data_IF_678713964138
#
_entry.id   IF_678713964138
#
_cell.length_a   1.000
_cell.length_b   1.000
_cell.length_c   1.000
_cell.angle_alpha   90.00
_cell.angle_beta   90.00
_cell.angle_gamma   90.00
#
_symmetry.space_group_name_H-M   'P 1'
#
loop_
_entity.id
_entity.type
_entity.pdbx_description
1 polymer ?
#
# COMPACT_ATOMS: atom_id res chain seq x y z
N UNK A 1 -0.96 -19.14 -20.78
CA UNK A 1 -0.82 -19.21 -22.27
C UNK A 1 -0.79 -18.52 -23.10
N UNK A 2 -0.62 -17.90 -23.97
CA UNK A 2 -0.52 -16.92 -25.17
C UNK A 2 0.56 -17.38 -26.05
N UNK A 3 0.38 -17.61 -27.24
CA UNK A 3 1.22 -18.28 -28.51
C UNK A 3 0.41 -17.28 -30.39
N UNK A 4 -0.28 -16.51 -29.43
CA UNK A 4 -1.04 -15.71 -30.86
C UNK A 4 -0.01 -15.40 -31.72
N UNK A 5 0.15 -15.43 -32.68
CA UNK A 5 1.32 -15.09 -33.46
C UNK A 5 0.58 -13.21 -34.39
N UNK A 6 0.06 -13.06 -34.52
CA UNK A 6 -0.50 -11.46 -34.70
C UNK A 6 0.03 -10.17 -33.75
N UNK A 7 0.50 -10.64 -32.38
CA UNK A 7 1.01 -9.97 -31.82
C UNK A 7 2.43 -9.98 -31.26
N UNK A 8 3.09 -8.90 -31.42
CA UNK A 8 4.63 -8.05 -31.26
C UNK A 8 4.44 -8.86 -29.23
N UNK A 9 5.70 -9.59 -29.15
CA UNK A 9 6.06 -9.88 -28.04
C UNK A 9 5.83 -8.93 -26.58
N UNK A 10 6.04 -7.32 -26.76
CA UNK A 10 6.31 -5.81 -26.23
C UNK A 10 5.05 -5.95 -26.12
N UNK A 11 3.85 -6.11 -27.01
CA UNK A 11 2.54 -5.66 -27.03
C UNK A 11 1.52 -6.54 -25.96
N UNK A 12 1.57 -8.07 -26.35
CA UNK A 12 1.79 -8.83 -24.90
C UNK A 12 1.87 -8.31 -23.83
N UNK A 13 3.44 -8.43 -23.63
CA UNK A 13 3.66 -8.18 -22.31
C UNK A 13 3.10 -6.61 -21.49
N UNK A 14 3.31 -5.60 -22.29
CA UNK A 14 2.03 -4.19 -21.67
C UNK A 14 0.71 -5.33 -21.45
N UNK A 15 0.44 -5.25 -22.33
CA UNK A 15 -1.29 -6.05 -22.03
C UNK A 15 -1.17 -6.59 -21.02
N UNK A 16 -0.58 -7.80 -20.23
CA UNK A 16 -0.65 -8.61 -19.23
C UNK A 16 -0.32 -7.84 -17.51
N UNK A 17 0.88 -6.65 -18.07
CA UNK A 17 1.06 -6.13 -17.21
C UNK A 17 -0.59 -5.11 -16.70
N UNK A 18 -0.69 -4.45 -17.96
CA UNK A 18 -2.20 -3.66 -17.17
C UNK A 18 -2.97 -4.51 -16.37
N UNK A 19 -3.23 -5.53 -17.03
CA UNK A 19 -4.05 -7.14 -16.22
C UNK A 19 -3.51 -7.25 -14.78
N UNK A 20 -2.81 -7.08 -14.65
CA UNK A 20 -2.09 -7.19 -12.74
C UNK A 20 -1.43 -8.95 -12.72
N UNK A 21 -1.22 -9.31 -14.21
CA UNK A 21 -0.69 -10.83 -13.93
C UNK A 21 1.03 -10.51 -13.18
N UNK A 22 0.83 -11.28 -12.08
CA UNK A 22 2.52 -10.89 -11.17
C UNK A 22 3.57 -12.08 -11.65
N UNK A 23 3.59 -12.43 -12.65
CA UNK A 23 4.66 -13.13 -13.09
C UNK A 23 4.37 -13.52 -14.36
N UNK A 24 5.29 -13.24 -15.64
CA UNK A 24 5.72 -13.50 -16.83
C UNK A 24 6.51 -14.58 -16.83
N UNK A 25 6.25 -15.57 -17.80
CA UNK A 25 7.04 -16.61 -18.10
C UNK A 25 7.41 -16.58 -19.33
N UNK A 26 8.61 -15.83 -20.18
CA UNK A 26 8.71 -16.30 -21.59
C UNK A 26 9.45 -17.11 -21.92
N UNK A 27 9.71 -17.97 -23.26
CA UNK A 27 10.31 -18.93 -23.65
C UNK A 27 10.39 -19.01 -25.19
N UNK A 28 11.34 -19.12 -25.45
CA UNK A 28 12.17 -18.91 -27.21
C UNK A 28 12.88 -20.43 -27.61
N UNK A 29 13.01 -20.95 -28.62
CA UNK A 29 14.06 -21.37 -29.21
C UNK A 29 15.42 -21.86 -28.54
N UNK A 30 16.17 -20.61 -28.29
CA UNK A 30 17.19 -20.78 -27.60
C UNK A 30 16.83 -21.02 -25.91
N UNK A 31 15.87 -20.92 -24.98
CA UNK A 31 15.82 -21.10 -23.77
C UNK A 31 15.09 -22.71 -23.83
N UNK A 32 14.08 -23.12 -24.96
CA UNK A 32 14.21 -24.77 -25.02
C UNK A 32 15.77 -25.60 -25.16
N UNK A 33 16.40 -25.57 -25.93
CA UNK A 33 17.85 -25.83 -26.53
C UNK A 33 18.69 -25.67 -25.15
N UNK A 34 18.68 -24.85 -24.06
CA UNK A 34 19.35 -24.69 -23.08
C UNK A 34 18.57 -25.06 -22.16
N UNK A 35 17.34 -25.59 -21.99
CA UNK A 35 16.66 -25.80 -20.62
C UNK A 35 16.26 -25.27 -19.85
N UNK A 36 15.83 -23.51 -20.25
CA UNK A 36 15.45 -22.67 -19.49
C UNK A 36 15.05 -21.97 -19.57
N UNK A 37 14.25 -20.53 -19.27
CA UNK A 37 13.16 -20.37 -19.55
C UNK A 37 13.22 -18.16 -18.58
N UNK A 38 12.70 -17.24 -19.21
CA UNK A 38 12.98 -15.72 -18.61
C UNK A 38 11.78 -16.03 -18.21
N UNK A 39 12.21 -15.40 -16.54
CA UNK A 39 10.71 -15.16 -15.63
C UNK A 39 11.21 -13.46 -15.65
N UNK A 40 9.97 -13.01 -15.58
CA UNK A 40 9.56 -11.25 -14.80
C UNK A 40 8.72 -11.24 -14.24
N UNK A 41 9.32 -10.47 -12.77
CA UNK A 41 8.01 -9.98 -11.60
C UNK A 41 8.00 -8.76 -12.10
N UNK A 42 6.31 -8.66 -12.19
CA UNK A 42 5.92 -7.58 -11.99
C UNK A 42 5.79 -6.33 -10.59
N UNK A 43 5.99 -7.14 -9.82
CA UNK A 43 6.28 -6.13 -8.77
C UNK A 43 7.74 -5.48 -8.53
N UNK A 44 8.63 -6.05 -8.88
CA UNK A 44 10.27 -5.68 -9.30
C UNK A 44 10.66 -5.05 -10.48
N UNK A 45 9.80 -5.57 -11.82
CA UNK A 45 10.19 -5.48 -12.80
C UNK A 45 11.80 -6.12 -13.19
N UNK A 46 12.14 -6.55 -12.64
CA UNK A 46 13.33 -7.50 -12.56
C UNK A 46 13.27 -8.82 -13.50
N UNK A 47 13.92 -9.21 -14.18
CA UNK A 47 13.95 -10.26 -14.95
C UNK A 47 15.19 -11.24 -14.66
N UNK A 48 14.95 -12.33 -14.62
CA UNK A 48 16.23 -13.45 -14.60
C UNK A 48 15.62 -15.04 -15.67
N UNK A 49 16.66 -15.26 -15.56
CA UNK A 49 16.74 -16.80 -16.68
C UNK A 49 17.28 -17.85 -15.66
N UNK A 50 15.56 -18.93 -15.50
CA UNK A 50 15.56 -19.84 -14.50
C UNK A 50 15.80 -21.29 -15.21
N UNK A 51 16.21 -22.47 -14.70
CA UNK A 51 16.05 -23.52 -15.16
C UNK A 51 14.37 -24.20 -15.36
N UNK A 52 14.36 -24.51 -16.71
CA UNK A 52 12.91 -25.15 -16.46
C UNK A 52 12.45 -25.89 -15.91
N UNK A 53 13.68 -27.15 -15.34
CA UNK A 53 12.80 -27.87 -14.53
C UNK A 53 12.88 -27.06 -13.38
N UNK A 54 11.66 -27.51 -12.22
CA UNK A 54 11.45 -26.88 -11.13
C UNK A 54 10.86 -25.84 -11.34
N UNK A 55 10.43 -24.98 -12.49
CA UNK A 55 10.13 -23.60 -12.66
C UNK A 55 8.62 -23.65 -11.86
N UNK A 56 7.92 -24.55 -11.84
CA UNK A 56 6.60 -24.43 -11.23
C UNK A 56 6.70 -24.07 -9.45
N UNK A 57 7.48 -24.98 -8.80
CA UNK A 57 7.87 -24.86 -7.69
C UNK A 57 8.57 -23.21 -7.51
N UNK A 58 8.96 -22.66 -8.46
CA UNK A 58 9.85 -21.20 -8.12
C UNK A 58 8.91 -20.44 -8.15
N UNK A 59 8.10 -20.51 -9.25
CA UNK A 59 7.13 -19.69 -9.46
C UNK A 59 6.02 -19.32 -8.46
N UNK A 60 6.02 -20.61 -7.76
CA UNK A 60 4.83 -20.43 -6.51
C UNK A 60 5.19 -20.23 -5.61
N UNK A 61 6.67 -20.21 -4.94
CA UNK A 61 7.39 -19.50 -4.09
C UNK A 61 7.41 -18.00 -4.76
N UNK A 62 7.59 -17.78 -5.45
CA UNK A 62 7.54 -16.44 -6.35
C UNK A 62 6.48 -15.58 -5.74
N UNK A 63 5.06 -16.23 -5.66
CA UNK A 63 4.01 -15.59 -5.96
C UNK A 63 4.13 -14.90 -4.66
N UNK A 64 4.72 -15.88 -3.27
CA UNK A 64 4.09 -15.83 -1.88
C UNK A 64 4.95 -14.49 -1.78
N UNK A 65 6.17 -14.51 -2.20
CA UNK A 65 7.13 -13.74 -2.24
C UNK A 65 6.93 -12.53 -2.67
N UNK A 66 6.41 -11.91 -4.08
CA UNK A 66 5.24 -11.13 -4.51
C UNK A 66 4.47 -10.42 -3.45
N UNK A 67 3.27 -11.16 -2.74
CA UNK A 67 2.66 -11.11 -1.90
C UNK A 67 3.31 -9.95 -0.55
N UNK A 68 3.93 -11.08 -0.20
CA UNK A 68 5.08 -10.01 0.93
C UNK A 68 5.39 -8.87 0.73
N UNK A 69 6.55 -8.75 -0.59
CA UNK A 69 7.18 -7.76 -1.05
C UNK A 69 5.62 -6.35 -1.11
N UNK A 70 4.93 -6.60 -1.91
CA UNK A 70 3.37 -5.71 -2.36
C UNK A 70 3.06 -5.25 -0.56
N UNK A 71 2.87 -6.21 0.05
CA UNK A 71 2.00 -6.12 1.65
C UNK A 71 3.02 -5.26 1.99
N UNK A 72 4.60 -5.43 2.80
CA UNK A 72 5.37 -4.76 3.02
C UNK A 72 5.80 -3.31 3.13
N UNK A 73 5.68 -2.82 1.12
CA UNK A 73 5.91 -1.89 0.63
C UNK A 73 4.54 -0.79 0.93
N UNK A 74 3.66 -1.21 1.17
CA UNK A 74 2.07 -0.58 1.63
C UNK A 74 1.96 -0.24 2.72
N UNK A 75 2.63 -1.22 3.82
CA UNK A 75 2.66 -1.01 5.74
C UNK A 75 3.45 0.15 5.71
N UNK A 76 5.02 -0.10 4.74
CA UNK A 76 6.05 0.65 5.12
C UNK A 76 5.30 2.36 4.79
N UNK A 77 5.03 2.48 3.98
CA UNK A 77 4.23 3.93 3.30
C UNK A 77 3.30 4.01 4.09
N UNK A 78 2.55 3.05 4.33
CA UNK A 78 1.53 3.77 5.91
C UNK A 78 2.12 4.47 6.53
N UNK A 79 3.17 4.08 7.54
CA UNK A 79 3.72 3.82 8.66
C UNK A 79 4.57 5.09 8.00
N UNK A 80 4.94 5.15 7.47
CA UNK A 80 5.85 6.41 7.36
C UNK A 80 4.21 7.73 7.23
N UNK A 81 3.69 7.91 6.82
CA UNK A 81 2.28 8.91 6.48
C UNK A 81 1.64 8.65 7.83
N UNK A 82 2.04 8.33 9.08
CA UNK A 82 1.01 8.26 10.41
C UNK A 82 2.21 9.47 11.23
N UNK A 83 1.54 10.50 11.47
CA UNK A 83 1.93 11.55 12.49
C UNK A 83 1.00 11.85 13.23
N UNK A 84 1.80 11.68 14.95
CA UNK A 84 0.82 12.51 16.00
C UNK A 84 1.03 13.57 16.13
N UNK A 85 -0.22 14.21 16.12
CA UNK A 85 -0.03 15.82 16.45
C UNK A 85 -1.36 16.14 17.28
N UNK A 86 -0.70 16.59 18.25
CA UNK A 86 -1.88 17.22 19.37
C UNK A 86 -2.40 18.81 19.54
N UNK A 87 -1.71 19.76 18.67
CA UNK A 87 -2.02 20.76 18.43
C UNK A 87 -2.88 21.03 16.72
N UNK A 88 -3.60 21.78 17.38
CA UNK A 88 -5.23 21.59 15.98
C UNK A 88 -4.61 22.76 15.10
N UNK A 89 -3.53 23.72 15.13
CA UNK A 89 -3.42 25.33 13.99
C UNK A 89 -2.26 24.25 13.33
N UNK A 90 -1.73 23.33 13.95
CA UNK A 90 -0.04 22.57 13.32
C UNK A 90 -1.36 21.32 12.37
N UNK A 91 -2.38 20.95 13.17
CA UNK A 91 -3.23 19.72 12.38
C UNK A 91 -3.41 20.37 11.48
N UNK A 92 -4.15 21.62 10.99
CA UNK A 92 -5.20 22.19 10.04
C UNK A 92 -3.85 22.62 8.87
N UNK A 93 -2.67 22.86 9.31
CA UNK A 93 -1.82 23.41 8.03
C UNK A 93 -1.19 21.95 7.34
N UNK A 94 -0.99 21.02 8.38
CA UNK A 94 -0.11 19.76 7.87
C UNK A 94 -1.43 18.52 7.15
N UNK A 95 -2.95 19.09 7.51
CA UNK A 95 -3.62 18.03 7.03
C UNK A 95 -3.82 18.25 5.51
N UNK A 96 -3.66 19.48 4.95
CA UNK A 96 -3.63 19.91 3.64
C UNK A 96 -2.75 18.68 3.06
N UNK A 97 -1.50 18.49 3.26
CA UNK A 97 -0.98 17.53 2.63
C UNK A 97 -1.01 16.36 2.51
N UNK A 98 -2.38 15.97 3.20
CA UNK A 98 -2.67 14.73 3.21
C UNK A 98 -1.74 13.66 4.60
N UNK A 99 -1.86 12.40 4.56
CA UNK A 99 -1.38 11.69 5.45
C UNK A 99 -2.81 11.15 6.66
N UNK A 100 -2.33 10.27 7.65
CA UNK A 100 -3.09 9.95 8.40
C UNK A 100 -2.51 10.79 10.15
N UNK A 101 -3.07 11.02 10.76
CA UNK A 101 -3.11 12.03 12.15
C UNK A 101 -3.85 11.10 13.21
N UNK A 102 -2.68 10.55 13.97
CA UNK A 102 -2.71 10.15 15.29
C UNK A 102 -3.13 11.35 16.36
N UNK A 103 -4.43 11.21 17.10
CA UNK A 103 -4.57 12.73 17.75
C UNK A 103 -5.32 12.18 19.10
N UNK A 104 -5.33 12.92 20.13
CA UNK A 104 -6.19 12.68 20.63
C UNK A 104 -7.63 13.39 20.89
N UNK A 105 -9.09 12.99 21.44
CA UNK A 105 -9.50 13.09 20.78
C UNK A 105 -11.22 12.92 22.39
N UNK A 106 -11.70 13.34 22.58
CA UNK A 106 -12.57 14.21 23.20
C UNK A 106 -14.16 13.05 23.68
N UNK A 107 -14.54 12.25 22.56
CA UNK A 107 -15.23 11.18 22.08
C UNK A 107 -16.84 12.06 21.81
N UNK A 108 -16.86 13.53 21.34
CA UNK A 108 -17.75 14.18 21.69
C UNK A 108 -18.13 14.52 20.06
N UNK A 109 -19.55 14.41 19.07
CA UNK A 109 -19.90 14.80 18.03
C UNK A 109 -19.28 16.31 17.52
N UNK A 110 -19.49 17.19 18.69
CA UNK A 110 -19.48 18.51 18.12
C UNK A 110 -17.65 18.66 18.14
N UNK A 111 -17.06 17.82 18.63
CA UNK A 111 -15.71 18.46 18.15
C UNK A 111 -15.17 17.60 16.69
N UNK A 112 -15.55 16.20 16.55
CA UNK A 112 -15.64 15.71 15.46
C UNK A 112 -16.21 16.92 13.98
N UNK A 113 -17.58 17.10 13.70
CA UNK A 113 -18.34 18.35 13.17
C UNK A 113 -17.39 19.23 12.98
N UNK A 114 -16.75 19.66 13.92
CA UNK A 114 -15.73 21.24 13.95
C UNK A 114 -14.70 20.86 12.72
N UNK A 115 -13.77 19.93 13.60
CA UNK A 115 -12.82 18.93 12.35
C UNK A 115 -13.29 18.99 10.66
N UNK A 116 -14.48 18.46 10.76
CA UNK A 116 -14.88 17.73 9.55
C UNK A 116 -15.03 19.68 8.92
N UNK A 117 -15.77 20.47 9.37
CA UNK A 117 -16.50 21.94 8.60
C UNK A 117 -14.65 22.53 8.53
N UNK A 118 -14.09 22.50 9.50
CA UNK A 118 -12.72 23.12 9.08
C UNK A 118 -11.52 22.94 8.29
N UNK A 119 -11.74 21.29 8.14
CA UNK A 119 -10.22 20.83 7.27
C UNK A 119 -10.99 19.84 6.31
N UNK A 120 -11.95 19.76 6.13
CA UNK A 120 -12.61 18.27 5.33
C UNK A 120 -11.93 17.26 5.73
N UNK A 121 -11.35 16.72 6.96
CA UNK A 121 -11.05 15.35 7.23
C UNK A 121 -11.94 14.82 8.35
N UNK A 122 -12.42 13.64 8.20
CA UNK A 122 -13.12 12.95 9.15
C UNK A 122 -12.32 11.88 10.35
N UNK A 123 -12.60 11.29 11.02
CA UNK A 123 -12.57 10.24 11.98
C UNK A 123 -12.40 9.15 10.94
N UNK A 124 -11.26 8.04 10.80
CA UNK A 124 -11.64 7.15 10.13
C UNK A 124 -11.38 6.14 11.28
N UNK A 125 -11.08 5.78 12.48
CA UNK A 125 -10.70 4.56 13.05
C UNK A 125 -10.11 5.15 15.36
N UNK A 126 -10.60 4.32 15.65
CA UNK A 126 -9.89 3.90 16.93
C UNK A 126 -9.07 2.65 16.72
N UNK A 127 -7.63 3.50 16.54
CA UNK A 127 -6.69 2.15 15.74
C UNK A 127 -6.08 1.41 17.10
N UNK A 128 -6.21 -0.28 17.14
CA UNK A 128 -5.88 -0.75 18.32
C UNK A 128 -4.54 -1.32 18.03
N UNK A 129 -3.64 -0.77 16.87
CA UNK A 129 -2.76 -1.05 16.53
C UNK A 129 -1.57 -0.09 17.89
N UNK A 130 -2.38 1.03 18.37
CA UNK A 130 -1.68 2.18 18.97
C UNK A 130 -2.10 1.52 20.84
N UNK A 131 -0.97 2.36 21.29
CA UNK A 131 -1.60 2.07 22.74
C UNK A 131 -2.48 3.49 23.07
N UNK A 132 -3.67 2.85 24.06
CA UNK A 132 -4.47 4.24 24.36
C UNK A 132 -3.66 4.86 25.49
N UNK A 133 -3.45 6.39 25.25
CA UNK A 133 -3.23 7.17 26.55
C UNK A 133 -4.02 8.21 26.55
N UNK A 134 -4.16 8.77 28.30
CA UNK A 134 -5.12 9.77 28.29
C UNK A 134 -3.97 10.96 27.61
N UNK A 135 -4.75 11.88 27.24
CA UNK A 135 -4.08 13.19 26.97
C UNK A 135 -5.07 14.17 26.65
N UNK A 136 -4.80 15.59 25.82
CA UNK A 136 -5.89 16.71 26.14
C UNK A 136 -7.00 16.52 24.33
N UNK A 137 -7.70 16.12 23.99
CA UNK A 137 -8.11 16.67 22.94
C UNK A 137 -8.13 18.61 22.27
N UNK A 138 -7.46 17.99 20.78
CA UNK A 138 -6.24 19.20 20.36
C UNK A 138 -7.85 20.52 20.07
N UNK A 139 -9.14 20.19 20.02
CA UNK A 139 -9.93 21.35 19.56
C UNK A 139 -10.28 21.93 20.68
N UNK A 140 -11.25 20.79 21.57
CA UNK A 140 -12.04 21.37 23.07
C UNK A 140 -11.20 21.60 24.16
N UNK A 141 -9.60 21.42 23.99
CA UNK A 141 -9.36 21.56 25.23
C UNK A 141 -9.65 20.44 26.36
N UNK A 142 -10.30 19.45 26.34
CA UNK A 142 -10.90 18.52 27.35
C UNK A 142 -10.25 17.42 27.41
N UNK A 143 -10.13 16.63 28.91
CA UNK A 143 -9.31 15.42 29.01
C UNK A 143 -9.64 14.37 27.85
N UNK A 144 -8.87 13.80 27.42
CA UNK A 144 -9.49 12.51 26.04
C UNK A 144 -8.83 11.32 26.70
N UNK A 145 -9.52 10.51 26.62
CA UNK A 145 -8.68 8.66 27.11
C UNK A 145 -8.66 8.34 26.01
N UNK A 146 -8.35 8.41 24.90
CA UNK A 146 -8.39 7.21 23.71
C UNK A 146 -7.84 8.71 22.20
N UNK A 147 -6.89 7.82 21.35
CA UNK A 147 -5.91 8.63 20.45
C UNK A 147 -7.14 7.87 18.77
N UNK A 148 -7.01 8.47 17.97
CA UNK A 148 -7.74 8.55 16.96
C UNK A 148 -7.26 9.36 15.45
N UNK A 149 -7.37 8.08 14.45
CA UNK A 149 -6.63 8.64 12.96
C UNK A 149 -7.96 9.36 12.54
N UNK A 150 -7.33 10.50 12.25
CA UNK A 150 -8.03 11.23 11.28
C UNK A 150 -7.18 11.56 10.02
N UNK A 151 -7.85 11.93 8.97
CA UNK A 151 -7.69 11.70 7.34
C UNK A 151 -8.53 12.41 6.69
N UNK A 152 -7.94 13.20 5.48
CA UNK A 152 -8.92 13.60 4.21
C UNK A 152 -9.08 12.30 3.45
N UNK A 153 -10.06 12.82 2.76
CA UNK A 153 -10.70 11.74 1.64
C UNK A 153 -9.84 12.16 0.23
N UNK A 154 -9.89 13.36 0.27
CA UNK A 154 -9.58 13.89 -1.05
C UNK A 154 -9.30 15.51 -0.68
#
# INVERSE_FOLDING_TARGET
YDDADNKRPGFKFADYELKGVPVRLAIGGRDLENGTIEVMRRDTLEKETLPLDGIAEAVEKMLDDIQNNIFEKARKYRDAHIYECDNYEEFKERIKDGGFFLCHWDGTAETEAKIKEETQATIRCVPFMFEQTPGIDMVSGKPATQRVIIARSY
#
